data_IF_918791956931
#
_entry.id   IF_918791956931
#
_cell.length_a   1.000
_cell.length_b   1.000
_cell.length_c   1.000
_cell.angle_alpha   90.00
_cell.angle_beta   90.00
_cell.angle_gamma   90.00
#
_symmetry.space_group_name_H-M   'P 1'
#
loop_
_entity.id
_entity.type
_entity.pdbx_description
1 polymer ?
#
# COMPACT_ATOMS: atom_id res chain seq x y z
N UNK A 1 -10.84 -6.30 6.64
CA UNK A 1 -9.69 -5.55 6.27
C UNK A 1 -8.96 -6.74 5.70
N UNK A 2 -8.56 -7.71 4.60
CA UNK A 2 -7.65 -8.38 3.97
C UNK A 2 -6.48 -8.06 2.97
N UNK A 3 -5.34 -8.43 3.16
CA UNK A 3 -4.51 -8.26 2.05
C UNK A 3 -4.56 -9.24 1.01
N UNK A 4 -5.02 -9.39 0.06
CA UNK A 4 -5.15 -10.43 -1.44
C UNK A 4 -4.11 -10.31 -2.12
N UNK A 5 -3.14 -9.55 -2.23
CA UNK A 5 -2.15 -9.56 -3.02
C UNK A 5 -1.47 -8.45 -3.10
N UNK A 6 0.50 -8.86 -3.42
CA UNK A 6 1.25 -7.64 -3.40
C UNK A 6 2.13 -7.89 -3.85
N UNK A 7 2.23 -7.19 -4.92
CA UNK A 7 3.50 -7.11 -5.85
C UNK A 7 4.85 -5.91 -6.29
N UNK A 8 5.89 -6.04 -6.15
CA UNK A 8 6.77 -5.06 -6.84
C UNK A 8 7.63 -5.35 -8.12
N UNK A 9 7.84 -3.81 -8.24
CA UNK A 9 8.48 -3.72 -9.86
C UNK A 9 9.51 -2.26 -9.74
N UNK A 10 11.04 -2.86 -10.17
CA UNK A 10 12.13 -2.23 -9.56
C UNK A 10 11.64 -0.85 -11.00
N UNK A 11 11.76 0.86 -10.42
CA UNK A 11 11.60 1.82 -11.21
C UNK A 11 13.02 1.69 -11.92
N UNK A 12 12.86 1.90 -13.23
CA UNK A 12 14.06 1.90 -14.19
C UNK A 12 14.39 2.93 -14.13
N UNK A 13 15.81 3.22 -13.72
CA UNK A 13 16.87 4.09 -13.39
C UNK A 13 16.82 5.08 -11.89
N UNK A 14 16.23 3.88 -10.85
CA UNK A 14 16.04 4.31 -9.62
C UNK A 14 16.66 3.11 -8.70
N UNK A 15 16.21 3.48 -7.75
CA UNK A 15 16.86 2.57 -6.52
C UNK A 15 15.30 2.23 -5.99
N UNK A 16 14.22 2.71 -6.14
CA UNK A 16 13.04 2.58 -6.11
C UNK A 16 12.23 1.53 -6.28
N UNK A 17 11.29 0.69 -5.73
CA UNK A 17 10.23 0.01 -6.03
C UNK A 17 8.88 0.54 -6.10
N UNK A 18 8.24 0.26 -7.22
CA UNK A 18 6.83 0.22 -7.26
C UNK A 18 5.86 -0.85 -6.60
N UNK A 19 5.60 -0.85 -5.63
CA UNK A 19 4.86 -1.49 -5.35
C UNK A 19 3.46 -1.80 -5.12
N UNK A 20 2.74 -2.24 -5.31
CA UNK A 20 1.44 -2.67 -5.38
C UNK A 20 0.48 -3.83 -4.17
N UNK A 21 -0.62 -3.10 -3.38
CA UNK A 21 -1.19 -3.98 -2.99
C UNK A 21 -2.74 -3.96 -3.28
N UNK A 22 -3.49 -4.77 -3.36
CA UNK A 22 -4.62 -5.20 -3.21
C UNK A 22 -5.05 -5.59 -2.02
N UNK A 23 -6.17 -4.84 -1.01
CA UNK A 23 -6.80 -4.77 -0.66
C UNK A 23 -8.21 -4.95 -0.22
N UNK A 24 -8.93 -6.65 -0.09
CA UNK A 24 -10.07 -6.58 0.02
C UNK A 24 -10.62 -6.70 1.44
N UNK A 25 -12.29 -7.13 1.48
CA UNK A 25 -13.19 -6.38 2.75
C UNK A 25 -13.12 -5.25 3.27
N UNK A 26 -12.44 -3.90 2.56
CA UNK A 26 -13.04 -2.79 3.02
C UNK A 26 -13.89 -2.43 3.57
N UNK A 27 -14.51 -2.17 4.43
CA UNK A 27 -15.71 -1.75 4.97
C UNK A 27 -15.65 -0.27 4.90
N UNK A 28 -14.08 0.67 4.92
CA UNK A 28 -14.71 1.97 5.15
C UNK A 28 -13.36 2.60 4.48
N UNK A 29 -13.62 2.96 3.17
CA UNK A 29 -12.60 3.70 2.80
C UNK A 29 -11.61 4.87 3.52
N UNK A 30 -12.70 5.25 4.10
CA UNK A 30 -12.08 6.26 5.17
C UNK A 30 -11.16 5.71 6.27
N UNK A 31 -11.01 4.69 6.61
CA UNK A 31 -10.48 3.67 7.89
C UNK A 31 -9.31 3.44 7.32
N UNK A 32 -9.67 3.15 6.00
CA UNK A 32 -8.27 2.33 5.04
C UNK A 32 -7.34 3.45 4.39
N UNK A 33 -7.68 4.74 4.42
CA UNK A 33 -6.93 5.99 3.84
C UNK A 33 -6.23 5.79 5.11
N UNK A 34 -6.87 6.41 6.12
CA UNK A 34 -6.63 6.80 7.48
C UNK A 34 -4.50 5.82 7.75
N UNK A 35 -5.14 4.74 8.15
CA UNK A 35 -4.33 3.34 7.75
C UNK A 35 -3.05 3.20 7.00
N UNK A 36 -3.47 3.84 5.91
CA UNK A 36 -1.96 3.82 5.16
C UNK A 36 -1.54 4.90 4.92
N UNK A 37 -2.27 5.75 5.63
CA UNK A 37 -1.49 7.21 5.65
C UNK A 37 -0.73 7.43 6.53
N UNK A 38 -0.97 6.35 7.69
CA UNK A 38 -0.09 6.23 9.29
C UNK A 38 1.02 5.13 9.21
N UNK A 39 0.72 3.94 7.89
CA UNK A 39 1.41 3.40 7.20
C UNK A 39 2.96 3.51 6.52
N UNK A 40 1.74 4.35 5.36
CA UNK A 40 3.07 4.73 4.23
C UNK A 40 3.30 6.20 3.91
N UNK A 41 2.59 7.39 4.79
CA UNK A 41 2.99 8.72 5.07
C UNK A 41 1.83 9.18 3.99
N UNK A 42 1.91 10.33 4.42
CA UNK A 42 1.17 11.16 3.21
C UNK A 42 1.41 10.98 1.99
N UNK A 43 0.63 11.24 1.19
CA UNK A 43 0.74 11.03 -0.64
C UNK A 43 1.60 12.07 -0.99
N UNK A 44 2.29 12.44 -2.38
CA UNK A 44 2.33 13.71 -2.34
C UNK A 44 4.03 14.64 -1.44
N UNK A 45 3.64 13.95 -0.64
CA UNK A 45 4.44 14.78 0.57
C UNK A 45 5.67 13.76 1.12
N UNK A 46 5.19 12.65 1.95
CA UNK A 46 6.37 11.74 2.39
C UNK A 46 6.34 10.33 1.30
N UNK A 47 5.54 10.33 0.27
CA UNK A 47 5.52 9.20 -0.47
C UNK A 47 4.40 9.36 -2.24
N UNK A 48 4.88 8.64 -2.94
CA UNK A 48 3.94 8.86 -3.99
C UNK A 48 3.15 7.68 -3.93
N UNK A 49 1.87 7.68 -3.39
CA UNK A 49 0.78 7.12 -2.82
C UNK A 49 -0.15 7.08 -3.64
N UNK A 50 -1.20 6.24 -4.14
CA UNK A 50 -2.03 6.39 -5.21
C UNK A 50 -2.89 4.89 -4.54
N UNK A 51 -4.24 5.52 -4.20
CA UNK A 51 -5.78 4.48 -3.62
C UNK A 51 -6.49 4.71 -4.80
N UNK A 52 -6.70 3.56 -5.83
CA UNK A 52 -8.01 3.37 -6.51
C UNK A 52 -8.76 2.00 -6.21
N UNK A 53 -9.99 2.86 -5.86
CA UNK A 53 -11.19 1.45 -6.13
C UNK A 53 -12.61 1.75 -5.38
N UNK A 54 -13.35 0.85 -5.36
CA UNK A 54 -14.36 0.75 -4.74
C UNK A 54 -14.44 -0.35 -3.71
N UNK A 55 -15.45 -0.11 -2.44
CA UNK A 55 -15.83 -0.94 -1.62
C UNK A 55 -16.80 -2.38 -2.28
N UNK A 56 -15.74 -3.62 -2.02
CA UNK A 56 -14.66 -3.83 -0.46
C UNK A 56 -13.54 -3.72 -1.28
N UNK A 57 -13.13 -3.47 -2.87
CA UNK A 57 -11.91 -3.73 -2.39
C UNK A 57 -11.04 -2.37 -3.56
N UNK A 58 -9.69 -2.19 -2.76
CA UNK A 58 -9.11 -1.12 -2.69
C UNK A 58 -7.80 -2.02 -3.31
N UNK A 59 -6.92 -1.27 -4.40
CA UNK A 59 -5.49 -1.13 -5.06
C UNK A 59 -4.54 0.10 -4.28
N UNK A 60 -4.14 -0.42 -4.36
CA UNK A 60 -2.89 0.81 -2.98
C UNK A 60 -1.43 0.42 -3.74
N UNK A 61 -1.41 1.79 -4.66
CA UNK A 61 0.29 1.62 -5.31
C UNK A 61 1.13 3.02 -4.61
N UNK A 62 2.32 2.63 -4.23
CA UNK A 62 3.01 3.59 -3.89
C UNK A 62 4.78 3.50 -4.01
N UNK A 63 5.84 4.49 -4.14
CA UNK A 63 7.23 3.61 -3.85
C UNK A 63 7.75 4.12 -3.04
N UNK A 64 8.72 2.89 -2.95
CA UNK A 64 9.42 3.10 -1.38
C UNK A 64 11.18 2.78 -1.69
N UNK A 65 12.11 2.82 -0.72
CA UNK A 65 13.17 2.13 -1.07
C UNK A 65 13.07 0.98 -1.14
N UNK A 66 14.67 -0.38 -1.91
CA UNK A 66 14.41 -1.60 -1.55
C UNK A 66 14.23 -2.01 -0.84
N UNK A 67 12.93 -2.17 -0.37
CA UNK A 67 12.20 -3.15 0.70
C UNK A 67 12.26 -4.34 0.16
N UNK A 68 12.26 -5.54 0.77
CA UNK A 68 11.82 -6.78 0.38
C UNK A 68 10.50 -6.97 0.05
N UNK A 69 10.09 -7.74 -0.66
CA UNK A 69 8.25 -8.41 -1.06
C UNK A 69 7.65 -8.75 0.40
N UNK A 70 8.57 -9.33 1.16
CA UNK A 70 8.01 -9.89 2.54
C UNK A 70 8.19 -8.71 3.76
N UNK A 71 9.39 -7.66 3.51
CA UNK A 71 9.07 -6.64 4.64
C UNK A 71 7.66 -5.73 4.06
N UNK A 72 6.91 -5.08 2.44
CA UNK A 72 6.59 -4.82 2.40
C UNK A 72 4.96 -5.40 2.38
N UNK A 73 4.98 -6.78 2.84
CA UNK A 73 3.98 -7.70 3.11
C UNK A 73 3.33 -7.53 4.63
N UNK A 74 4.67 -7.80 5.50
CA UNK A 74 4.45 -7.06 6.68
C UNK A 74 3.49 -5.66 7.30
N UNK A 75 4.55 -5.06 6.62
CA UNK A 75 4.25 -3.51 6.25
C UNK A 75 2.71 -3.43 6.65
N UNK A 76 2.03 -3.68 5.68
CA UNK A 76 0.82 -3.85 4.46
C UNK A 76 -0.36 -4.28 6.12
N UNK A 77 0.19 -6.19 5.89
CA UNK A 77 -0.14 -6.50 7.40
C UNK A 77 -0.59 -6.01 8.28
N UNK A 78 0.35 -5.50 8.97
CA UNK A 78 0.03 -4.39 10.08
C UNK A 78 -0.42 -3.30 10.09
N UNK A 79 0.00 -2.60 8.84
CA UNK A 79 -1.46 -0.68 8.70
C UNK A 79 -2.80 -1.24 9.05
N UNK A 80 -2.75 -2.79 8.01
CA UNK A 80 -4.95 -2.90 8.32
C UNK A 80 -5.20 -4.32 9.35
N UNK A 81 -4.14 -4.30 9.96
CA UNK A 81 -4.54 -5.00 11.32
C UNK A 81 -5.24 -4.24 11.88
N UNK A 82 -6.78 -4.97 12.98
CA UNK A 82 -7.54 -4.00 13.93
C UNK A 82 -6.80 -3.46 15.25
#
# INVERSE_FOLDING_TARGET
MKLESISQIPIDGSDFLLTTAIIGEVSSSCILARQMIDALGRPGMDSDMEMLGTNPTWTITWTQPSLTLEQATNLMKQAIAP
#
